data_IF_674281039476
#
_entry.id   IF_674281039476
#
_cell.length_a   1.000
_cell.length_b   1.000
_cell.length_c   1.000
_cell.angle_alpha   90.00
_cell.angle_beta   90.00
_cell.angle_gamma   90.00
#
_symmetry.space_group_name_H-M   'P 1'
#
loop_
_entity.id
_entity.type
_entity.pdbx_description
1 polymer ?
#
# COMPACT_ATOMS: atom_id res chain seq x y z
N UNK A 1 -14.85 2.24 21.99
CA UNK A 1 -13.97 0.77 21.98
C UNK A 1 -12.45 1.34 22.46
N UNK A 2 -12.15 0.52 23.10
CA UNK A 2 -10.36 0.90 23.90
C UNK A 2 -9.26 1.17 22.93
N UNK A 3 -7.98 1.34 22.56
CA UNK A 3 -7.25 0.91 22.26
C UNK A 3 -6.36 0.15 22.89
N UNK A 4 -5.48 -0.48 22.65
CA UNK A 4 -4.74 -1.56 22.99
C UNK A 4 -3.31 -1.24 22.67
N UNK A 5 -2.46 -1.39 23.06
CA UNK A 5 -0.98 -0.94 22.80
C UNK A 5 -1.03 -2.22 22.40
N UNK A 6 -0.17 -2.62 21.48
CA UNK A 6 0.59 -3.86 20.87
C UNK A 6 2.21 -4.11 21.04
N UNK A 7 2.49 -5.05 22.01
CA UNK A 7 4.13 -5.01 21.91
C UNK A 7 4.43 -6.10 20.29
N UNK A 8 4.67 -5.05 19.14
CA UNK A 8 5.30 -6.10 18.28
C UNK A 8 6.41 -5.58 17.81
N UNK A 9 6.87 -6.66 18.07
CA UNK A 9 8.48 -6.89 16.92
C UNK A 9 8.53 -7.24 15.54
N UNK A 10 8.36 -6.44 14.55
CA UNK A 10 8.89 -6.59 13.20
C UNK A 10 10.11 -7.53 12.69
N UNK A 11 9.05 -8.44 12.51
CA UNK A 11 9.74 -9.94 11.57
C UNK A 11 10.69 -9.08 10.41
N UNK A 12 12.10 -9.70 10.54
CA UNK A 12 12.41 -9.39 8.75
C UNK A 12 13.52 -10.62 8.36
N UNK A 13 13.21 -10.68 6.68
CA UNK A 13 13.82 -12.18 6.61
C UNK A 13 13.68 -11.61 5.18
N UNK A 14 13.77 -12.32 3.91
CA UNK A 14 14.03 -12.59 3.08
C UNK A 14 12.73 -11.99 2.57
N UNK A 15 13.01 -11.12 0.91
CA UNK A 15 11.83 -10.39 0.51
C UNK A 15 12.24 -11.40 -1.05
N UNK A 16 10.76 -12.49 -1.04
CA UNK A 16 10.36 -12.72 -2.49
C UNK A 16 10.81 -12.03 -3.49
N UNK A 17 11.09 -12.89 -4.43
CA UNK A 17 11.63 -12.16 -6.03
C UNK A 17 10.35 -11.38 -7.10
N UNK A 18 8.77 -12.43 -6.65
CA UNK A 18 8.22 -11.42 -6.96
C UNK A 18 7.67 -10.39 -6.24
N UNK A 19 7.87 -10.08 -5.16
CA UNK A 19 7.68 -8.71 -4.21
C UNK A 19 8.98 -7.75 -4.29
N UNK A 20 9.77 -8.05 -4.25
CA UNK A 20 10.90 -7.03 -5.03
C UNK A 20 11.08 -6.85 -6.34
N UNK A 21 10.47 -7.42 -7.25
CA UNK A 21 10.37 -7.20 -8.55
C UNK A 21 9.18 -5.64 -8.66
N UNK A 22 8.41 -6.37 -7.83
CA UNK A 22 6.88 -5.03 -8.07
C UNK A 22 6.97 -4.21 -7.08
N UNK A 23 8.38 -3.81 -5.94
CA UNK A 23 9.33 -2.65 -5.51
C UNK A 23 9.91 -1.78 -6.08
N UNK A 24 10.21 -2.77 -6.97
CA UNK A 24 11.37 -1.66 -7.69
C UNK A 24 10.59 -0.97 -8.68
N UNK A 25 9.41 -1.90 -9.58
CA UNK A 25 8.70 -1.13 -10.15
C UNK A 25 7.85 0.23 -10.00
N UNK A 26 7.46 -0.14 -8.48
CA UNK A 26 6.78 1.13 -7.94
C UNK A 26 7.26 1.93 -7.52
N UNK A 27 8.68 1.55 -7.10
CA UNK A 27 9.45 2.98 -6.60
C UNK A 27 10.03 3.56 -7.99
N UNK A 28 10.08 3.06 -9.46
CA UNK A 28 10.56 3.88 -10.32
C UNK A 28 9.38 4.83 -10.77
N UNK A 29 8.18 4.54 -11.29
CA UNK A 29 6.72 5.10 -10.88
C UNK A 29 6.45 5.83 -10.22
N UNK A 30 6.94 5.86 -8.82
CA UNK A 30 6.37 6.82 -7.86
C UNK A 30 7.44 7.92 -8.12
N UNK A 31 9.23 7.81 -8.59
CA UNK A 31 10.11 8.37 -8.57
C UNK A 31 9.87 9.55 -9.62
N UNK A 32 9.47 8.69 -10.70
CA UNK A 32 8.93 9.28 -12.21
C UNK A 32 7.84 10.24 -12.22
N UNK A 33 6.66 10.29 -11.27
CA UNK A 33 5.43 10.81 -10.77
C UNK A 33 6.21 12.56 -10.23
N UNK A 34 6.63 12.23 -9.08
CA UNK A 34 7.49 13.42 -8.33
C UNK A 34 8.15 13.78 -9.57
N UNK A 35 8.80 13.66 -10.00
CA UNK A 35 9.67 14.38 -11.20
C UNK A 35 9.15 14.98 -12.07
N UNK A 36 8.17 14.70 -12.83
CA UNK A 36 7.10 14.97 -13.58
C UNK A 36 5.72 15.69 -13.12
N UNK A 37 5.48 15.89 -11.90
CA UNK A 37 4.18 16.09 -11.65
C UNK A 37 4.09 17.71 -11.40
N UNK A 38 3.03 18.16 -11.32
CA UNK A 38 2.62 19.40 -10.87
C UNK A 38 2.52 19.46 -9.58
N UNK A 39 2.27 18.34 -8.77
CA UNK A 39 2.21 18.10 -7.30
C UNK A 39 2.83 19.48 -6.45
N UNK A 40 2.13 19.75 -5.48
CA UNK A 40 2.85 20.73 -4.53
C UNK A 40 3.64 19.67 -3.83
N UNK A 41 4.79 20.09 -3.41
CA UNK A 41 5.78 19.67 -2.20
C UNK A 41 4.97 19.04 -1.04
N UNK A 42 4.74 17.90 -0.53
CA UNK A 42 4.26 17.59 1.03
C UNK A 42 2.87 17.06 0.52
N UNK A 43 2.13 17.56 -0.98
CA UNK A 43 0.85 16.59 -0.68
C UNK A 43 0.98 14.96 -1.27
N UNK A 44 1.97 14.30 -1.73
CA UNK A 44 2.23 12.92 -2.05
C UNK A 44 3.21 12.68 -1.17
N UNK A 45 3.44 12.16 0.30
CA UNK A 45 4.39 11.44 0.49
C UNK A 45 4.69 9.77 0.46
N UNK A 46 5.52 9.55 -0.54
CA UNK A 46 5.47 7.57 -0.16
C UNK A 46 6.31 6.91 0.83
N UNK A 47 5.20 5.83 1.49
CA UNK A 47 5.58 5.16 2.58
C UNK A 47 7.04 4.63 1.87
N UNK A 48 7.70 4.45 3.38
CA UNK A 48 8.94 2.86 3.03
C UNK A 48 8.00 1.69 3.22
N UNK A 49 8.01 1.35 1.85
CA UNK A 49 7.29 -0.26 1.16
C UNK A 49 7.92 -1.07 1.83
N UNK A 50 9.48 -0.94 1.83
CA UNK A 50 9.78 -2.43 2.74
C UNK A 50 9.88 -2.81 4.28
N UNK A 51 9.28 -1.63 5.03
CA UNK A 51 9.29 -1.46 6.09
C UNK A 51 7.55 -1.94 6.37
N UNK A 52 6.63 -1.74 5.21
CA UNK A 52 5.43 -1.78 5.29
C UNK A 52 5.06 -3.38 4.39
N UNK A 53 5.92 -4.39 3.93
CA UNK A 53 5.67 -5.32 3.74
C UNK A 53 6.02 -6.34 4.99
N UNK A 54 7.11 -6.19 5.45
CA UNK A 54 7.35 -6.63 6.69
C UNK A 54 6.44 -6.45 7.87
N UNK A 55 5.94 -5.41 7.86
CA UNK A 55 4.97 -4.77 8.93
C UNK A 55 3.67 -6.09 8.51
N UNK A 56 3.40 -6.08 7.48
CA UNK A 56 2.21 -6.69 7.44
C UNK A 56 2.22 -8.53 7.34
N UNK A 57 3.91 -8.83 7.05
CA UNK A 57 4.12 -10.02 6.92
C UNK A 57 3.95 -10.60 8.56
N UNK A 58 4.39 -9.40 9.24
CA UNK A 58 4.22 -9.74 11.34
C UNK A 58 3.03 -9.87 11.54
N UNK A 59 1.71 -8.94 10.67
CA UNK A 59 0.34 -8.90 11.23
C UNK A 59 0.09 -9.97 11.15
N UNK A 60 0.46 -11.38 10.31
CA UNK A 60 -0.22 -12.10 9.10
C UNK A 60 0.14 -13.53 10.49
N UNK A 61 1.71 -13.33 10.31
CA UNK A 61 2.59 -14.52 11.34
C UNK A 61 2.06 -14.75 12.89
N UNK A 62 2.06 -13.37 13.40
CA UNK A 62 1.17 -13.13 14.72
C UNK A 62 -0.06 -12.77 14.83
N UNK A 63 -1.03 -13.10 13.62
CA UNK A 63 -2.71 -13.09 13.94
C UNK A 63 -3.35 -12.22 14.61
N UNK A 64 -2.82 -10.79 14.18
CA UNK A 64 -3.47 -9.49 14.61
C UNK A 64 -4.41 -9.45 13.80
N UNK A 65 -4.62 -9.75 12.74
CA UNK A 65 -5.95 -9.46 11.89
C UNK A 65 -6.96 -9.60 12.14
N UNK A 66 -8.55 -10.05 12.65
CA UNK A 66 -9.12 -10.95 12.71
C UNK A 66 -9.69 -11.13 11.85
N UNK A 67 -9.39 -10.86 10.60
CA UNK A 67 -10.11 -11.22 9.30
C UNK A 67 -8.98 -11.01 8.29
N UNK A 68 -9.52 -11.48 6.56
CA UNK A 68 -8.05 -10.97 5.50
C UNK A 68 -8.52 -9.27 4.58
N UNK A 69 -9.95 -8.36 5.68
CA UNK A 69 -10.01 -7.33 5.09
C UNK A 69 -8.60 -6.27 5.11
N UNK A 70 -8.22 -5.91 4.28
CA UNK A 70 -7.56 -4.60 4.31
C UNK A 70 -7.80 -3.23 3.59
N UNK A 71 -7.97 -2.00 4.39
CA UNK A 71 -7.91 -1.08 3.80
C UNK A 71 -6.90 0.12 3.66
N UNK A 72 -6.23 1.10 2.90
CA UNK A 72 -5.42 1.90 2.86
C UNK A 72 -5.93 2.95 2.52
N UNK A 73 -5.82 3.73 3.39
CA UNK A 73 -6.71 5.01 3.39
C UNK A 73 -5.17 6.34 2.61
N UNK A 74 -5.65 6.87 2.12
CA UNK A 74 -4.40 7.99 1.63
C UNK A 74 -3.70 6.59 0.62
N UNK A 75 -3.90 6.18 -0.06
CA UNK A 75 -3.48 4.93 -0.70
C UNK A 75 -2.43 5.43 -2.24
N UNK A 76 -2.21 6.69 -2.48
CA UNK A 76 -1.43 7.29 -3.43
C UNK A 76 -1.22 6.70 -4.26
N UNK A 77 -0.14 5.64 -4.65
CA UNK A 77 0.24 4.57 -5.87
C UNK A 77 -0.49 2.89 -5.20
N UNK A 78 -1.01 3.20 -4.09
CA UNK A 78 -1.66 1.54 -3.50
C UNK A 78 -0.56 0.68 -3.19
N UNK A 79 0.62 0.88 -3.38
CA UNK A 79 1.82 0.21 -3.25
C UNK A 79 0.92 -0.85 -1.86
N UNK A 80 0.88 -0.42 -0.72
CA UNK A 80 1.41 -0.92 0.24
C UNK A 80 0.03 -2.29 0.22
N UNK A 81 -1.59 -1.81 -0.36
CA UNK A 81 -2.74 -2.40 -0.41
C UNK A 81 -2.30 -3.40 -1.52
N UNK A 82 -1.75 -3.21 -2.25
CA UNK A 82 -1.13 -4.12 -3.39
C UNK A 82 0.20 -5.11 -2.87
N UNK A 83 0.67 -4.93 -2.04
CA UNK A 83 1.68 -5.44 -1.14
C UNK A 83 0.56 -6.52 -0.22
N UNK A 84 -0.37 -5.97 0.22
CA UNK A 84 -1.41 -6.46 0.65
C UNK A 84 -2.21 -7.64 0.27
N UNK A 85 -2.39 -7.40 -0.93
CA UNK A 85 -3.14 -8.43 -1.75
C UNK A 85 -1.98 -9.67 -2.27
N UNK A 86 -0.38 -9.34 -2.23
CA UNK A 86 0.16 -10.75 -2.68
C UNK A 86 0.29 -10.86 -1.25
N UNK A 87 0.20 -10.58 0.09
CA UNK A 87 0.42 -11.47 1.14
C UNK A 87 -1.18 -12.15 1.54
N UNK A 88 -2.05 -11.95 0.25
CA UNK A 88 -3.66 -12.44 0.75
C UNK A 88 -4.64 -11.92 1.48
N UNK A 89 -4.74 -10.69 1.71
CA UNK A 89 -5.79 -9.96 1.87
C UNK A 89 -6.41 -9.87 0.91
N UNK A 90 -8.00 -9.46 1.11
CA UNK A 90 -8.77 -9.00 -0.17
C UNK A 90 -8.31 -7.16 0.40
N UNK A 91 -8.03 -6.32 -0.69
CA UNK A 91 -7.22 -5.26 -0.02
C UNK A 91 -7.79 -4.19 -0.78
N UNK A 92 -8.30 -3.06 -0.26
CA UNK A 92 -9.03 -1.81 -0.95
C UNK A 92 -7.71 -0.65 -0.76
N UNK A 93 -8.08 0.71 -1.70
CA UNK A 93 -7.25 1.47 -1.27
C UNK A 93 -8.50 3.02 -1.28
N UNK A 94 -8.30 4.21 -0.58
CA UNK A 94 -9.46 5.23 -1.03
C UNK A 94 -7.91 6.62 -1.12
N UNK A 95 -8.36 7.46 -1.99
CA UNK A 95 -6.98 8.30 -2.63
C UNK A 95 -7.92 9.38 -3.12
N UNK A 96 -7.93 10.57 -2.69
CA UNK A 96 -9.04 11.64 -3.20
C UNK A 96 -8.43 12.54 -4.42
N UNK A 97 -6.71 12.08 -5.28
CA UNK A 97 -6.61 12.46 -6.46
C UNK A 97 -7.03 11.39 -6.72
N UNK A 98 -7.27 11.45 -8.16
CA UNK A 98 -8.03 11.20 -9.36
C UNK A 98 -6.65 10.24 -10.37
N UNK A 99 -5.60 10.90 -10.48
CA UNK A 99 -4.42 10.43 -11.10
C UNK A 99 -3.59 9.75 -9.90
N UNK A 100 -3.71 9.65 -9.05
CA UNK A 100 -3.01 8.96 -8.39
C UNK A 100 -3.87 7.34 -8.21
N UNK A 101 -4.89 7.73 -8.48
CA UNK A 101 -6.03 6.59 -8.32
C UNK A 101 -5.99 5.82 -9.51
N UNK A 102 -5.95 6.42 -10.69
CA UNK A 102 -5.25 6.17 -12.09
C UNK A 102 -3.95 5.35 -12.11
N UNK A 103 -3.01 6.08 -11.22
CA UNK A 103 -1.95 5.36 -11.47
C UNK A 103 -1.77 3.98 -10.72
N UNK A 104 -2.29 3.76 -9.59
CA UNK A 104 -2.58 3.27 -8.82
C UNK A 104 -3.01 1.53 -9.02
N UNK A 105 -4.16 2.00 -9.94
CA UNK A 105 -4.98 0.64 -10.84
C UNK A 105 -3.93 0.07 -11.86
N UNK A 106 -3.21 1.12 -12.62
CA UNK A 106 -2.19 0.52 -13.85
C UNK A 106 -1.31 -0.23 -12.94
N UNK A 107 -0.60 -0.06 -11.43
CA UNK A 107 0.53 -0.66 -11.21
C UNK A 107 0.18 -1.73 -10.74
N UNK A 108 -0.78 -1.83 -10.31
CA UNK A 108 -1.70 -3.12 -9.74
C UNK A 108 -2.03 -4.17 -11.02
N UNK A 109 -2.36 -3.76 -12.08
CA UNK A 109 -2.84 -4.18 -13.25
C UNK A 109 -1.82 -4.76 -13.61
N UNK A 110 -0.98 -3.71 -13.83
CA UNK A 110 0.88 -4.46 -14.80
C UNK A 110 1.37 -5.83 -13.88
N UNK A 111 0.49 -5.75 -12.74
CA UNK A 111 1.32 -7.09 -11.92
C UNK A 111 -0.10 -8.09 -11.68
N UNK A 112 -1.21 -8.08 -12.43
CA UNK A 112 -2.08 -9.11 -12.52
C UNK A 112 -2.78 -9.20 -11.11
N UNK A 113 -2.29 -8.18 -9.90
CA UNK A 113 -3.35 -7.88 -8.66
C UNK A 113 -4.58 -7.66 -8.56
N UNK A 114 -5.67 -8.14 -8.18
CA UNK A 114 -7.08 -8.01 -7.84
C UNK A 114 -7.06 -7.17 -6.69
N UNK A 115 -6.36 -5.80 -6.77
CA UNK A 115 -7.11 -4.13 -5.81
C UNK A 115 -7.69 -3.08 -6.13
N UNK A 116 -8.81 -3.26 -5.21
CA UNK A 116 -9.92 -2.13 -5.67
C UNK A 116 -9.55 -0.93 -5.04
N UNK A 117 -9.71 0.40 -6.08
CA UNK A 117 -9.08 1.67 -5.65
C UNK A 117 -10.25 2.88 -6.04
N UNK A 118 -10.83 3.53 -4.98
CA UNK A 118 -12.04 3.85 -5.06
C UNK A 118 -11.45 5.78 -4.97
N UNK A 119 -11.85 6.63 -5.66
CA UNK A 119 -11.41 8.17 -5.61
C UNK A 119 -12.55 8.46 -4.14
N UNK A 120 -12.43 9.13 -3.16
CA UNK A 120 -12.91 10.00 -2.76
C UNK A 120 -11.89 10.14 -1.19
N UNK A 121 -12.62 10.77 0.35
CA UNK A 121 -12.09 10.70 1.14
C UNK A 121 -12.57 10.10 1.77
N UNK A 122 -11.89 9.36 2.96
CA UNK A 122 -12.37 8.93 4.54
C UNK A 122 -12.42 9.55 5.37
N UNK A 123 -12.69 10.95 5.41
CA UNK A 123 -12.87 11.82 6.02
C UNK A 123 -14.42 12.05 6.20
N UNK A 124 -15.14 11.57 7.28
CA UNK A 124 -16.85 12.13 7.13
C UNK A 124 -16.69 13.40 6.80
N UNK A 125 -17.76 14.37 5.98
CA UNK A 125 -18.19 15.25 5.89
C UNK A 125 -18.96 16.12 6.92
#
# INVERSE_FOLDING_TARGET
>A
MALIDLDITIERGRIPDSIDSFLHEANLRTEDYLNHSRVRPGSFVPSDFVVAYYALKTVIHQNLAPGRLFCEWGSGFGVVASLASQLGFDACGIEIEETLVDAARDLADAHYLEVEFAQGSYIPE
#
